data_IF_204486675930
#
_entry.id   IF_204486675930
#
_cell.length_a   1.000
_cell.length_b   1.000
_cell.length_c   1.000
_cell.angle_alpha   90.00
_cell.angle_beta   90.00
_cell.angle_gamma   90.00
#
_symmetry.space_group_name_H-M   'P 1'
#
loop_
_entity.id
_entity.type
_entity.pdbx_description
1 polymer ?
#
# COMPACT_ATOMS: atom_id res chain seq x y z
N UNK A 1 13.08 17.35 -23.07
CA UNK A 1 13.70 16.68 -21.91
C UNK A 1 12.95 17.16 -20.48
N UNK A 2 11.92 16.72 -20.03
CA UNK A 2 11.48 16.45 -18.75
C UNK A 2 12.15 15.68 -17.57
N UNK A 3 12.67 15.86 -17.29
CA UNK A 3 13.36 15.15 -15.71
C UNK A 3 12.49 14.14 -15.04
N UNK A 4 12.26 13.16 -15.42
CA UNK A 4 11.51 11.76 -14.54
C UNK A 4 11.71 12.25 -13.03
N UNK A 5 11.06 12.66 -12.60
CA UNK A 5 11.62 12.26 -10.87
C UNK A 5 10.89 10.82 -10.37
N UNK A 6 12.13 10.38 -10.24
CA UNK A 6 12.19 8.80 -9.50
C UNK A 6 11.23 8.98 -8.43
N UNK A 7 10.32 8.25 -8.27
CA UNK A 7 9.10 8.16 -7.31
C UNK A 7 9.47 7.30 -6.28
N UNK A 8 10.70 7.64 -5.39
CA UNK A 8 11.27 6.67 -4.52
C UNK A 8 9.59 6.32 -3.30
N UNK A 9 9.46 5.31 -3.82
CA UNK A 9 8.39 4.39 -2.59
C UNK A 9 9.21 4.53 -1.41
N UNK A 10 9.01 5.37 -0.07
CA UNK A 10 9.96 6.50 0.75
C UNK A 10 10.33 4.62 1.98
N UNK A 11 11.28 3.65 1.19
CA UNK A 11 12.08 3.03 1.98
C UNK A 11 12.64 3.53 2.61
N UNK A 12 12.62 4.32 3.48
CA UNK A 12 13.93 4.69 4.48
C UNK A 12 14.78 3.89 4.69
N UNK A 13 15.58 3.71 4.44
CA UNK A 13 17.56 2.89 4.62
C UNK A 13 16.83 3.32 6.31
N UNK A 14 16.43 2.24 6.93
CA UNK A 14 16.35 1.82 8.43
C UNK A 14 17.95 2.13 8.80
N UNK A 15 17.79 3.18 9.95
CA UNK A 15 19.03 3.42 10.34
C UNK A 15 19.64 2.34 11.28
N UNK A 16 19.16 1.19 11.33
CA UNK A 16 19.51 -0.11 12.22
C UNK A 16 21.12 -0.31 12.44
N UNK A 17 22.10 0.29 11.90
CA UNK A 17 23.51 0.47 11.90
C UNK A 17 23.48 1.20 13.40
N UNK A 18 22.67 2.18 14.29
CA UNK A 18 23.21 2.84 15.20
C UNK A 18 23.25 2.19 16.84
N UNK A 19 22.17 1.11 16.61
CA UNK A 19 22.02 0.38 17.77
C UNK A 19 22.72 -1.41 17.90
N UNK A 20 23.00 -1.36 17.01
CA UNK A 20 23.95 -2.96 17.14
C UNK A 20 25.04 -2.79 17.89
N UNK A 21 24.36 -3.46 19.23
CA UNK A 21 25.40 -3.70 20.23
C UNK A 21 24.88 -2.85 21.57
N UNK A 22 23.76 -1.88 21.40
CA UNK A 22 23.07 -1.40 22.71
C UNK A 22 22.36 -2.11 23.17
N UNK A 23 22.51 -1.94 24.74
CA UNK A 23 21.78 -2.72 25.60
C UNK A 23 20.74 -2.78 25.62
N UNK A 24 19.82 -3.65 25.81
CA UNK A 24 18.09 -4.02 25.32
C UNK A 24 17.71 -2.88 26.42
N UNK A 25 16.30 -2.17 25.94
CA UNK A 25 15.52 -1.24 26.57
C UNK A 25 16.27 -0.31 26.61
N UNK A 26 17.46 0.15 25.79
CA UNK A 26 17.61 1.58 24.93
C UNK A 26 16.65 2.54 24.10
N UNK A 27 16.42 3.22 25.01
CA UNK A 27 15.33 3.90 23.41
C UNK A 27 16.33 4.56 22.57
N UNK A 28 15.90 4.39 21.27
CA UNK A 28 15.93 5.45 20.58
C UNK A 28 15.30 5.42 19.06
N UNK A 29 15.06 6.70 19.19
CA UNK A 29 13.88 6.68 17.97
C UNK A 29 14.94 6.78 16.58
N UNK A 30 14.07 6.23 15.73
CA UNK A 30 14.93 5.94 14.43
C UNK A 30 13.79 6.17 13.28
N UNK A 31 12.98 6.99 13.56
CA UNK A 31 11.62 7.54 13.11
C UNK A 31 12.44 9.11 11.79
N UNK A 32 11.41 9.84 11.58
CA UNK A 32 12.32 11.25 10.52
C UNK A 32 12.53 11.84 11.60
N UNK A 33 13.43 12.89 11.66
CA UNK A 33 13.79 13.89 12.04
C UNK A 33 12.55 14.70 12.17
N UNK A 34 12.60 15.45 13.62
CA UNK A 34 10.91 16.15 13.43
C UNK A 34 11.56 17.76 14.10
N UNK A 35 11.33 18.75 13.38
CA UNK A 35 11.26 20.16 14.09
C UNK A 35 10.24 20.28 14.89
N UNK A 36 9.13 19.63 14.84
CA UNK A 36 7.85 19.96 15.61
C UNK A 36 7.68 19.17 16.91
N UNK A 37 7.34 20.65 18.26
CA UNK A 37 7.58 20.02 19.53
C UNK A 37 6.34 19.02 19.31
N UNK A 38 6.62 18.39 20.40
CA UNK A 38 5.64 17.45 21.27
C UNK A 38 4.69 17.40 21.36
N UNK A 39 3.07 17.25 20.93
CA UNK A 39 2.06 17.50 21.15
C UNK A 39 1.33 16.88 22.34
N UNK A 40 0.88 16.71 23.52
CA UNK A 40 0.13 16.21 24.36
C UNK A 40 -1.50 16.09 24.42
N UNK A 41 -2.28 15.51 24.12
CA UNK A 41 -3.80 15.85 24.17
C UNK A 41 -4.03 14.89 25.21
N UNK A 42 -4.82 15.84 26.95
CA UNK A 42 -5.21 14.43 27.57
C UNK A 42 -6.77 14.90 27.31
N UNK A 43 -7.71 13.72 27.27
CA UNK A 43 -9.07 13.45 27.24
C UNK A 43 -9.33 12.64 28.43
N UNK A 44 -10.57 13.80 29.23
CA UNK A 44 -10.93 12.47 30.56
C UNK A 44 -12.48 13.16 30.26
N UNK A 45 -12.93 11.66 30.75
CA UNK A 45 -14.82 11.56 30.86
C UNK A 45 -15.06 10.37 31.33
N UNK A 46 -16.32 10.55 31.85
CA UNK A 46 -17.35 9.38 32.44
C UNK A 46 -18.56 10.12 31.60
N UNK A 47 -19.78 9.41 31.89
CA UNK A 47 -20.77 9.79 31.15
C UNK A 47 -21.71 11.08 31.46
N UNK A 48 -21.18 11.78 32.40
CA UNK A 48 -21.73 13.00 32.56
C UNK A 48 -20.37 14.47 32.48
N UNK A 49 -19.16 13.99 32.44
CA UNK A 49 -18.43 14.90 32.60
C UNK A 49 -17.63 14.89 31.28
N UNK A 50 -16.80 16.02 30.16
CA UNK A 50 -15.82 15.23 29.45
C UNK A 50 -14.51 17.31 29.75
N UNK A 51 -13.44 16.77 29.45
CA UNK A 51 -12.48 17.72 29.78
C UNK A 51 -11.85 17.11 28.38
N UNK A 52 -11.15 18.24 27.75
CA UNK A 52 -10.37 18.01 26.90
C UNK A 52 -8.83 19.33 26.76
N UNK A 53 -8.02 19.14 26.80
CA UNK A 53 -7.17 20.13 26.55
C UNK A 53 -5.42 19.46 26.32
N UNK A 54 -4.78 20.28 25.33
CA UNK A 54 -3.33 19.59 25.38
C UNK A 54 -2.60 20.46 25.83
N UNK A 55 -1.20 20.26 26.06
CA UNK A 55 -0.22 20.15 26.57
C UNK A 55 1.10 19.95 25.82
N UNK A 56 2.26 21.12 26.03
CA UNK A 56 3.63 20.77 25.48
C UNK A 56 4.47 20.20 26.78
N UNK A 57 3.86 20.01 28.11
CA UNK A 57 4.81 19.80 29.06
C UNK A 57 4.38 18.76 30.04
N UNK A 58 4.46 17.24 30.26
CA UNK A 58 3.81 16.41 30.90
C UNK A 58 3.73 16.55 32.32
N UNK A 59 4.39 17.56 32.86
CA UNK A 59 3.95 17.87 34.40
C UNK A 59 3.10 18.69 34.39
N UNK A 60 2.28 19.46 34.00
CA UNK A 60 1.33 20.01 33.70
C UNK A 60 0.09 18.83 33.24
N UNK A 61 0.52 18.19 31.96
CA UNK A 61 -0.63 17.09 31.93
C UNK A 61 -0.95 15.95 33.10
N UNK A 62 0.18 15.84 33.93
CA UNK A 62 -0.39 14.62 34.93
C UNK A 62 -0.80 15.04 36.16
N UNK A 63 -0.52 16.62 36.15
CA UNK A 63 -0.85 17.34 37.23
C UNK A 63 -2.40 17.81 37.30
N UNK A 64 -3.39 17.44 36.20
CA UNK A 64 -4.48 17.73 36.23
C UNK A 64 -5.81 16.46 35.97
N UNK A 65 -4.97 15.68 36.31
CA UNK A 65 -5.87 14.08 36.28
C UNK A 65 -6.49 14.00 37.19
N UNK A 66 -7.58 14.16 36.72
CA UNK A 66 -8.85 13.88 37.75
C UNK A 66 -9.25 12.05 37.68
N UNK A 67 -9.29 11.88 39.63
CA UNK A 67 -9.65 10.69 39.77
C UNK A 67 -11.11 10.15 39.35
N UNK A 68 -11.41 9.28 39.30
CA UNK A 68 -12.59 8.17 38.92
C UNK A 68 -13.11 8.49 37.01
N UNK A 69 -12.51 8.83 36.60
CA UNK A 69 -12.44 9.38 35.32
C UNK A 69 -11.96 7.98 33.98
N UNK A 70 -11.98 8.02 33.07
CA UNK A 70 -11.20 7.64 32.13
C UNK A 70 -10.53 8.44 31.12
N UNK A 71 -9.17 8.41 30.80
CA UNK A 71 -8.34 8.70 30.41
C UNK A 71 -7.59 8.50 29.37
N UNK A 72 -7.83 9.24 28.02
CA UNK A 72 -6.77 9.06 26.96
C UNK A 72 -6.00 10.21 26.98
N UNK A 73 -4.60 9.67 27.28
CA UNK A 73 -3.19 10.69 26.81
C UNK A 73 -2.68 10.63 25.25
N UNK A 74 -2.89 10.67 24.16
CA UNK A 74 -2.58 10.92 22.87
C UNK A 74 -1.10 11.85 23.25
N UNK A 75 0.24 11.17 22.47
CA UNK A 75 1.44 11.94 22.56
C UNK A 75 1.87 11.71 20.82
N UNK A 76 1.73 12.89 20.35
CA UNK A 76 2.33 13.39 19.07
C UNK A 76 3.46 13.48 19.08
N UNK A 77 4.10 12.64 18.45
CA UNK A 77 5.55 13.09 18.03
C UNK A 77 6.66 11.96 19.43
N UNK A 78 7.33 11.10 18.94
CA UNK A 78 8.34 9.95 19.45
C UNK A 78 9.76 10.36 20.14
N UNK A 79 10.15 11.59 19.22
CA UNK A 79 11.64 12.07 19.21
C UNK A 79 11.74 12.89 20.33
N UNK A 80 11.47 13.38 21.64
CA UNK A 80 11.60 13.36 23.04
C UNK A 80 12.02 11.86 23.86
N UNK A 81 12.93 11.45 23.83
CA UNK A 81 13.02 10.36 24.39
C UNK A 81 13.05 10.93 26.07
N UNK A 82 13.20 11.56 26.63
CA UNK A 82 13.03 11.84 27.64
C UNK A 82 11.72 12.08 28.47
N UNK A 83 10.88 12.44 27.73
CA UNK A 83 9.50 12.39 28.20
C UNK A 83 8.72 10.99 27.77
N UNK A 84 9.17 10.37 26.74
CA UNK A 84 8.63 9.14 26.80
C UNK A 84 9.31 8.30 28.09
N UNK A 85 10.22 8.14 28.30
CA UNK A 85 10.68 7.90 29.51
C UNK A 85 9.93 7.97 30.72
N UNK A 86 9.61 9.63 30.62
CA UNK A 86 8.96 9.44 31.77
C UNK A 86 7.82 9.21 32.11
N UNK A 87 6.93 9.27 31.02
CA UNK A 87 5.50 8.87 31.17
C UNK A 87 5.61 7.33 31.42
N UNK A 88 7.04 6.43 30.99
CA UNK A 88 7.34 5.02 31.36
C UNK A 88 7.14 4.78 32.65
N UNK A 89 7.63 5.43 33.31
CA UNK A 89 7.74 5.66 34.99
C UNK A 89 6.76 5.92 35.59
N UNK A 90 5.67 7.01 35.20
CA UNK A 90 4.79 7.25 35.81
C UNK A 90 3.84 6.25 35.46
N UNK A 91 3.49 5.69 34.84
CA UNK A 91 2.82 4.30 34.59
C UNK A 91 3.44 2.91 34.17
N UNK A 92 4.49 2.80 34.75
CA UNK A 92 4.76 1.44 35.58
C UNK A 92 5.22 0.71 33.69
N UNK A 93 5.97 1.53 33.27
CA UNK A 93 5.47 0.48 31.45
C UNK A 93 7.28 -0.12 31.40
N UNK A 94 7.26 -1.04 31.00
CA UNK A 94 8.98 -1.71 30.75
C UNK A 94 9.61 -0.92 29.92
N UNK A 95 11.13 -0.58 30.28
CA UNK A 95 11.58 -0.37 29.36
C UNK A 95 11.78 -0.85 27.85
N UNK A 96 11.76 -1.84 28.13
CA UNK A 96 11.93 -2.78 26.42
C UNK A 96 10.27 -2.73 25.19
N UNK A 97 8.99 -2.19 26.41
CA UNK A 97 8.21 -1.68 25.73
C UNK A 97 8.05 -0.45 25.09
N UNK A 98 8.81 0.71 25.88
CA UNK A 98 8.95 1.80 25.33
C UNK A 98 10.06 1.77 24.30
N UNK A 99 11.42 0.79 24.32
CA UNK A 99 12.08 0.62 23.17
C UNK A 99 11.35 0.84 22.19
N UNK A 100 10.14 -0.55 21.91
CA UNK A 100 9.05 -1.18 20.62
C UNK A 100 8.44 0.38 20.46
N UNK A 101 7.72 1.19 21.33
CA UNK A 101 6.81 2.06 21.08
C UNK A 101 7.78 3.07 19.89
N UNK A 102 9.04 3.87 20.35
CA UNK A 102 9.74 4.68 19.96
C UNK A 102 10.77 4.08 18.79
N UNK A 103 10.72 2.84 18.53
CA UNK A 103 11.73 1.77 17.50
C UNK A 103 10.19 2.27 15.90
N UNK A 104 9.73 2.60 15.33
CA UNK A 104 8.99 3.09 14.43
C UNK A 104 8.65 1.85 13.07
N UNK A 105 9.59 1.33 13.59
CA UNK A 105 9.32 -0.32 12.58
C UNK A 105 8.86 -1.34 12.88
N UNK A 106 8.36 -1.23 13.56
CA UNK A 106 7.71 -2.83 14.63
C UNK A 106 6.49 -3.16 13.84
N UNK A 107 6.65 -4.78 14.25
CA UNK A 107 5.30 -5.43 13.40
C UNK A 107 3.83 -5.66 14.44
N UNK A 108 2.87 -5.66 13.62
CA UNK A 108 1.66 -4.88 14.77
C UNK A 108 1.71 -6.60 15.81
N UNK A 109 1.66 -6.18 16.71
CA UNK A 109 1.66 -7.30 17.96
C UNK A 109 0.98 -6.55 19.50
N UNK A 110 0.96 -7.57 19.97
CA UNK A 110 0.25 -7.73 21.44
C UNK A 110 0.84 -7.93 22.34
N UNK A 111 0.88 -7.71 23.83
CA UNK A 111 1.92 -8.12 24.47
C UNK A 111 0.97 -7.68 25.98
N UNK A 112 0.43 -9.23 26.64
CA UNK A 112 0.18 -8.52 27.87
C UNK A 112 0.93 -8.41 29.06
N UNK A 113 1.15 -7.46 29.84
CA UNK A 113 1.34 -7.50 31.33
C UNK A 113 0.90 -7.48 32.69
N UNK A 114 1.34 -7.74 33.52
CA UNK A 114 0.32 -7.68 35.19
C UNK A 114 -0.39 -6.43 34.72
N UNK A 115 0.11 -5.32 34.38
CA UNK A 115 -0.36 -3.90 35.22
C UNK A 115 -0.94 -2.99 33.76
N UNK A 116 -0.67 -3.49 32.85
CA UNK A 116 -1.07 -3.13 31.33
C UNK A 116 -1.03 -3.93 30.15
N UNK A 117 -1.35 -3.62 29.31
CA UNK A 117 -1.11 -4.27 27.94
C UNK A 117 -1.09 -3.63 26.81
N UNK A 118 0.22 -3.31 25.54
CA UNK A 118 -0.08 -3.25 24.67
C UNK A 118 0.26 -3.28 23.45
N UNK A 119 -0.37 -2.92 22.29
CA UNK A 119 -1.12 -3.05 21.27
C UNK A 119 -0.23 -2.01 20.10
N UNK A 120 0.52 -2.64 19.43
CA UNK A 120 1.15 -1.71 18.32
C UNK A 120 0.83 -2.48 16.85
N UNK A 121 0.49 -1.45 16.62
CA UNK A 121 -0.10 -1.69 14.59
C UNK A 121 0.49 -0.43 14.04
N UNK A 122 -0.13 -0.46 12.20
CA UNK A 122 -0.02 0.27 11.82
C UNK A 122 -1.12 0.96 11.50
N UNK A 123 -1.12 2.85 11.04
CA UNK A 123 -2.08 3.58 10.28
C UNK A 123 -1.55 3.33 9.26
N UNK A 124 -2.71 3.69 7.78
CA UNK A 124 -2.58 3.66 6.48
C UNK A 124 -3.05 4.67 6.60
N UNK A 125 -2.31 5.75 5.55
CA UNK A 125 -3.42 6.83 4.88
C UNK A 125 -3.15 6.49 3.31
N UNK A 126 -3.59 6.55 2.77
CA UNK A 126 -4.02 6.51 1.18
C UNK A 126 -4.14 8.56 0.64
N UNK A 127 -3.05 8.94 -0.03
CA UNK A 127 -2.81 10.26 -0.79
C UNK A 127 -3.07 10.21 -2.25
N UNK A 128 -1.65 9.88 -2.30
CA UNK A 128 -0.95 9.36 -3.48
C UNK A 128 -0.50 8.27 -4.17
N UNK A 129 -0.58 7.15 -2.71
CA UNK A 129 0.38 6.63 -2.47
C UNK A 129 0.39 5.67 -1.03
N UNK A 130 0.13 4.47 -0.42
CA UNK A 130 0.20 4.27 0.57
C UNK A 130 1.25 4.51 1.53
N UNK A 131 0.85 5.46 2.61
CA UNK A 131 1.54 5.86 3.80
C UNK A 131 1.51 4.87 4.64
N UNK A 132 2.24 5.07 5.84
CA UNK A 132 1.98 4.39 6.98
C UNK A 132 3.12 4.80 8.06
N UNK A 133 2.18 5.14 9.38
CA UNK A 133 2.62 5.41 11.05
C UNK A 133 2.54 4.16 11.48
N UNK A 134 3.79 4.36 12.58
CA UNK A 134 3.12 3.32 13.65
C UNK A 134 2.01 4.00 14.68
N UNK A 135 1.35 3.34 15.33
CA UNK A 135 0.48 3.66 16.23
C UNK A 135 1.03 2.59 17.74
N UNK A 136 1.03 2.98 19.05
CA UNK A 136 1.21 2.13 19.91
C UNK A 136 0.27 2.50 20.96
N UNK A 137 -0.63 1.85 21.71
CA UNK A 137 -1.52 1.97 22.55
C UNK A 137 -1.24 1.10 23.72
N UNK A 138 -1.27 1.82 24.61
CA UNK A 138 -1.18 1.15 26.08
C UNK A 138 -2.63 1.61 26.97
N UNK A 139 -2.79 0.39 27.08
CA UNK A 139 -3.92 0.19 28.26
C UNK A 139 -3.86 -0.50 29.45
N UNK A 140 -3.98 0.65 30.41
CA UNK A 140 -4.46 0.40 31.98
C UNK A 140 -5.38 0.36 32.41
N UNK A 141 -5.79 -0.17 33.38
CA UNK A 141 -7.26 -0.06 34.28
C UNK A 141 -8.23 0.78 33.82
N UNK A 142 -7.49 2.60 33.84
CA UNK A 142 -8.58 3.59 33.78
C UNK A 142 -7.59 4.33 32.67
N UNK A 143 -6.86 4.16 31.97
CA UNK A 143 -6.36 5.58 31.31
C UNK A 143 -5.66 4.25 29.69
N UNK A 144 -6.06 5.13 28.61
CA UNK A 144 -5.36 4.37 27.05
C UNK A 144 -4.40 5.41 26.80
N UNK A 145 -3.02 5.37 26.44
CA UNK A 145 -1.97 6.10 25.98
C UNK A 145 -1.77 5.67 24.80
N UNK A 146 -1.99 6.55 23.58
CA UNK A 146 -1.52 6.28 22.18
C UNK A 146 -0.46 7.29 21.79
N UNK A 147 0.58 6.48 21.28
CA UNK A 147 1.87 7.30 21.04
C UNK A 147 1.70 7.13 19.13
N UNK A 148 2.15 7.89 18.74
CA UNK A 148 1.72 8.31 17.33
C UNK A 148 2.92 8.83 16.69
N UNK A 149 4.27 9.01 15.31
CA UNK A 149 4.73 10.22 14.96
C UNK A 149 3.55 11.04 14.64
N UNK A 150 4.13 12.30 14.33
CA UNK A 150 3.24 13.27 13.89
C UNK A 150 3.27 13.50 12.47
N UNK A 151 2.12 13.24 11.98
CA UNK A 151 1.83 13.57 10.81
C UNK A 151 0.40 14.12 11.08
N UNK A 152 0.66 15.39 10.67
CA UNK A 152 -0.48 16.06 9.83
C UNK A 152 -2.18 15.36 10.22
N UNK A 153 -2.45 14.88 11.14
CA UNK A 153 -4.21 14.39 11.32
C UNK A 153 -4.20 12.72 11.71
N UNK A 154 -4.80 12.47 12.30
CA UNK A 154 -4.84 11.32 12.60
C UNK A 154 -6.43 10.32 12.40
N UNK A 155 -6.54 9.07 12.61
CA UNK A 155 -8.04 8.47 12.45
C UNK A 155 -9.38 8.52 13.68
N UNK A 156 -8.99 9.43 14.23
CA UNK A 156 -9.07 9.65 15.93
C UNK A 156 -10.35 10.70 16.16
N UNK A 157 -10.36 11.68 15.12
CA UNK A 157 -11.42 12.68 14.98
C UNK A 157 -12.95 12.60 15.51
N UNK A 158 -13.02 11.27 14.76
CA UNK A 158 -14.59 10.94 14.57
C UNK A 158 -14.55 10.51 16.52
N UNK A 159 -13.27 9.87 16.75
CA UNK A 159 -13.40 9.56 18.70
C UNK A 159 -13.25 10.71 19.09
N UNK A 160 -12.94 11.67 19.22
CA UNK A 160 -13.08 12.72 19.65
C UNK A 160 -14.30 13.48 19.40
N UNK A 161 -14.96 13.40 18.09
CA UNK A 161 -16.19 14.07 18.09
C UNK A 161 -17.36 13.12 19.02
N UNK A 162 -17.03 12.15 18.67
CA UNK A 162 -18.09 10.42 19.98
C UNK A 162 -17.79 11.38 21.17
N UNK A 163 -16.77 11.33 21.74
CA UNK A 163 -16.59 11.81 23.06
C UNK A 163 -16.87 13.65 23.57
N UNK A 164 -16.84 14.45 22.36
CA UNK A 164 -17.19 15.30 22.83
C UNK A 164 -18.91 15.45 22.89
N UNK A 165 -19.49 14.60 21.93
CA UNK A 165 -21.40 14.91 22.01
C UNK A 165 -21.92 14.13 22.56
N UNK A 166 -21.10 13.05 23.27
CA UNK A 166 -21.10 12.13 24.28
C UNK A 166 -22.56 10.96 23.83
N UNK A 167 -21.88 10.95 22.21
CA UNK A 167 -22.91 10.16 21.23
C UNK A 167 -22.56 8.89 21.44
N UNK A 168 -23.03 7.50 21.36
CA UNK A 168 -22.89 6.27 21.16
C UNK A 168 -22.34 5.34 22.17
N UNK A 169 -21.49 4.87 22.87
CA UNK A 169 -21.49 4.14 23.60
C UNK A 169 -19.98 4.20 24.31
N UNK A 170 -19.21 5.01 23.88
CA UNK A 170 -17.40 5.39 24.40
C UNK A 170 -17.67 6.25 25.82
N UNK A 171 -18.51 6.89 26.22
CA UNK A 171 -18.36 7.40 27.64
C UNK A 171 -19.09 6.66 28.35
N UNK A 172 -19.72 5.81 28.01
CA UNK A 172 -20.29 4.17 29.21
C UNK A 172 -19.29 3.26 29.52
N UNK A 173 -18.54 2.97 28.34
CA UNK A 173 -17.72 1.94 28.73
C UNK A 173 -16.15 2.52 28.91
N UNK A 174 -15.55 1.04 29.80
CA UNK A 174 -14.15 1.94 30.46
C UNK A 174 -13.46 2.37 29.22
N UNK A 175 -11.61 2.14 29.54
CA UNK A 175 -10.36 2.32 28.45
C UNK A 175 -10.33 1.07 27.52
N UNK A 176 -10.88 0.31 28.08
CA UNK A 176 -10.59 -1.11 26.86
C UNK A 176 -11.35 -1.16 25.89
N UNK A 177 -12.79 -0.55 26.19
CA UNK A 177 -13.43 0.33 24.81
C UNK A 177 -12.89 1.02 24.51
N UNK A 178 -12.59 2.29 24.71
CA UNK A 178 -11.56 3.35 23.96
C UNK A 178 -10.62 2.35 23.23
N UNK A 179 -9.94 1.86 23.63
CA UNK A 179 -8.63 1.05 22.83
C UNK A 179 -8.84 0.39 21.69
N UNK A 180 -10.26 -0.59 22.21
CA UNK A 180 -11.08 -1.15 21.06
C UNK A 180 -11.44 0.10 19.94
N UNK A 181 -12.22 1.40 20.45
CA UNK A 181 -12.68 2.22 19.23
C UNK A 181 -10.91 2.90 18.53
N UNK A 182 -10.27 2.77 19.31
CA UNK A 182 -8.88 3.45 18.67
C UNK A 182 -8.53 2.90 17.52
N UNK A 183 -8.62 1.42 17.81
CA UNK A 183 -7.97 0.59 16.69
C UNK A 183 -8.80 -0.05 15.90
N UNK A 184 -10.35 0.12 16.14
CA UNK A 184 -11.20 -0.05 15.10
C UNK A 184 -11.06 1.39 14.14
N UNK A 185 -10.89 2.35 14.64
CA UNK A 185 -10.61 3.57 13.63
C UNK A 185 -9.70 3.76 12.91
N UNK A 186 -8.56 3.10 13.10
CA UNK A 186 -7.51 2.48 12.23
C UNK A 186 -7.27 1.57 11.12
N UNK A 187 -8.61 0.34 11.48
CA UNK A 187 -9.05 -0.67 10.62
C UNK A 187 -9.81 -0.19 9.62
N UNK A 188 -10.58 0.56 9.91
CA UNK A 188 -11.29 2.04 9.15
C UNK A 188 -10.41 2.95 7.78
N UNK A 189 -9.66 2.93 8.17
CA UNK A 189 -8.42 3.68 7.09
C UNK A 189 -7.85 2.44 6.06
N UNK A 190 -7.77 1.50 6.49
CA UNK A 190 -7.44 0.39 5.56
C UNK A 190 -8.76 -0.04 4.47
N UNK A 191 -9.73 0.37 5.15
CA UNK A 191 -11.31 0.20 3.93
C UNK A 191 -10.71 0.97 3.07
N UNK A 192 -10.62 2.30 3.24
CA UNK A 192 -10.79 3.68 2.60
C UNK A 192 -9.48 3.59 1.76
N UNK A 193 -8.00 2.78 1.73
CA UNK A 193 -6.90 2.79 1.28
C UNK A 193 -7.71 1.92 -0.17
N UNK A 194 -8.21 0.88 0.88
CA UNK A 194 -8.37 -0.34 -0.17
C UNK A 194 -9.33 0.33 -1.62
N UNK A 195 -10.56 0.63 -0.88
CA UNK A 195 -11.45 1.28 -2.14
C UNK A 195 -11.06 2.39 -3.04
N UNK A 196 -9.65 3.25 -2.34
CA UNK A 196 -9.26 3.86 -3.33
C UNK A 196 -7.71 3.33 -4.51
N UNK A 197 -7.32 2.20 -3.78
CA UNK A 197 -6.99 1.42 -4.30
C UNK A 197 -7.49 0.29 -5.84
N UNK A 198 -8.79 -0.05 -5.48
CA UNK A 198 -9.61 -0.46 -5.56
C UNK A 198 -10.03 0.33 -7.36
N UNK A 199 -10.74 1.60 -7.11
CA UNK A 199 -10.72 2.48 -8.18
C UNK A 199 -9.60 3.06 -9.01
N UNK A 200 -8.28 2.37 -8.68
CA UNK A 200 -7.22 2.25 -9.48
C UNK A 200 -6.63 1.26 -10.03
N UNK A 201 -7.42 0.16 -9.73
CA UNK A 201 -6.97 -1.34 -10.12
C UNK A 201 -8.44 -1.16 -11.62
N UNK A 202 -9.13 -0.99 -11.56
CA UNK A 202 -10.44 -0.47 -12.35
C UNK A 202 -9.57 0.18 -13.74
N UNK A 203 -9.14 1.85 -13.14
CA UNK A 203 -8.80 1.91 -14.35
C UNK A 203 -7.27 1.79 -15.22
N UNK A 204 -6.27 1.41 -14.60
CA UNK A 204 -5.67 0.58 -14.99
C UNK A 204 -5.85 -0.69 -15.79
N UNK A 205 -6.82 -1.53 -15.37
CA UNK A 205 -7.37 -2.66 -16.36
C UNK A 205 -7.91 -2.24 -17.94
N UNK A 206 -8.88 -0.74 -17.90
CA UNK A 206 -9.50 -0.43 -18.84
C UNK A 206 -8.79 -0.12 -19.76
N UNK A 207 -7.35 0.95 -19.18
CA UNK A 207 -6.37 1.59 -19.87
C UNK A 207 -5.54 0.14 -20.89
N UNK A 208 -5.08 -1.19 -20.06
CA UNK A 208 -4.34 -2.15 -20.75
C UNK A 208 -4.75 -2.84 -22.11
N UNK A 209 -6.49 -3.00 -21.55
CA UNK A 209 -7.11 -3.05 -22.18
C UNK A 209 -7.60 -2.86 -23.96
N UNK A 210 -8.05 -1.06 -23.56
CA UNK A 210 -7.94 -0.19 -24.77
C UNK A 210 -6.44 0.49 -25.34
N UNK A 211 -5.43 0.43 -24.53
CA UNK A 211 -4.21 0.95 -25.38
C UNK A 211 -2.94 1.01 -24.28
N UNK A 212 -2.29 -0.11 -25.00
CA UNK A 212 -1.17 -1.19 -24.17
C UNK A 212 0.43 -0.02 -23.82
N UNK A 213 -0.08 0.70 -22.88
CA UNK A 213 0.70 2.11 -22.86
C UNK A 213 2.17 1.99 -21.52
N UNK A 214 3.19 2.29 -21.78
CA UNK A 214 4.10 1.85 -20.92
C UNK A 214 3.93 2.79 -19.82
N UNK A 215 3.23 3.39 -19.39
CA UNK A 215 3.25 4.29 -18.34
C UNK A 215 2.13 3.46 -17.57
N UNK A 216 0.99 2.56 -18.14
CA UNK A 216 -0.23 1.88 -17.30
C UNK A 216 0.62 0.86 -16.59
N UNK A 217 1.84 -0.06 -17.22
CA UNK A 217 2.62 -1.19 -16.81
C UNK A 217 3.60 -0.31 -15.51
N UNK A 218 4.10 0.45 -15.53
CA UNK A 218 4.65 1.32 -14.17
C UNK A 218 3.33 1.42 -13.38
N UNK A 219 2.74 1.85 -13.51
CA UNK A 219 1.39 2.46 -12.64
C UNK A 219 1.15 0.67 -11.78
N UNK A 220 0.65 -0.33 -12.95
CA UNK A 220 0.41 -1.41 -12.45
C UNK A 220 1.47 -2.39 -11.21
N UNK A 221 2.71 -2.34 -11.58
CA UNK A 221 3.44 -2.76 -10.68
C UNK A 221 3.41 -1.57 -9.38
N UNK A 222 3.67 -0.33 -9.60
CA UNK A 222 3.43 0.17 -8.25
C UNK A 222 2.26 -0.47 -7.42
N UNK A 223 1.01 -0.72 -8.03
CA UNK A 223 -0.03 -1.03 -7.33
C UNK A 223 0.26 -2.44 -6.64
N UNK A 224 1.11 -3.29 -6.86
CA UNK A 224 1.72 -4.45 -6.82
C UNK A 224 2.30 -4.73 -5.78
N UNK A 225 3.25 -3.28 -5.90
CA UNK A 225 4.11 -3.30 -4.38
C UNK A 225 3.22 -3.15 -3.65
N UNK A 226 1.89 -1.84 -3.41
CA UNK A 226 1.14 -1.49 -2.56
C UNK A 226 0.32 -2.57 -1.85
N UNK A 227 0.10 -3.43 -2.54
CA UNK A 227 -0.74 -4.92 -2.38
C UNK A 227 0.10 -5.91 -1.72
N UNK A 228 1.86 -5.76 -1.66
CA UNK A 228 2.59 -6.89 -1.25
C UNK A 228 2.93 -5.81 0.29
N UNK A 229 2.85 -4.54 -0.16
CA UNK A 229 2.85 -3.86 1.08
C UNK A 229 1.90 -4.10 2.17
N UNK A 230 0.60 -3.85 1.80
CA UNK A 230 -0.89 -3.71 2.57
C UNK A 230 -0.98 -5.36 2.97
N UNK A 231 -0.30 -6.32 2.16
CA UNK A 231 -0.96 -7.45 3.00
C UNK A 231 0.48 -7.43 4.18
N UNK A 232 1.86 -7.19 3.91
CA UNK A 232 2.79 -7.23 5.39
C UNK A 232 1.90 -6.83 6.61
N UNK A 233 1.47 -5.58 5.91
CA UNK A 233 0.81 -5.08 7.67
C UNK A 233 -0.57 -5.74 8.30
N UNK A 234 -1.07 -6.10 7.26
CA UNK A 234 -2.79 -6.34 7.47
C UNK A 234 -2.58 -8.06 8.00
N UNK A 235 -1.60 -8.74 8.01
CA UNK A 235 -1.36 -10.22 8.29
C UNK A 235 -1.08 -9.96 9.76
N UNK A 236 0.06 -9.37 10.22
CA UNK A 236 0.18 -9.30 11.91
C UNK A 236 -0.45 -8.53 12.66
N UNK A 237 -1.25 -7.95 11.96
CA UNK A 237 -2.89 -7.03 13.14
C UNK A 237 -4.02 -8.20 13.05
N UNK A 238 -4.00 -8.99 12.62
CA UNK A 238 -4.99 -9.85 12.75
C UNK A 238 -4.42 -11.19 13.94
N UNK A 239 -3.17 -11.54 13.73
CA UNK A 239 -2.45 -11.97 14.89
C UNK A 239 -2.42 -11.45 15.80
N UNK A 240 -2.50 -9.89 16.02
CA UNK A 240 -2.60 -9.51 17.55
C UNK A 240 -3.88 -9.08 17.92
N UNK A 241 -4.97 -9.01 17.14
CA UNK A 241 -6.16 -8.48 17.79
C UNK A 241 -6.44 -10.16 18.21
N UNK A 242 -6.39 -11.32 17.29
CA UNK A 242 -6.61 -12.68 17.70
C UNK A 242 -5.64 -13.10 19.14
N UNK A 243 -4.59 -12.70 19.91
CA UNK A 243 -4.36 -13.01 20.61
C UNK A 243 -4.47 -11.98 22.06
N UNK A 244 -5.32 -10.71 21.29
CA UNK A 244 -5.59 -9.89 22.49
C UNK A 244 -7.13 -10.70 23.03
N UNK A 245 -7.96 -11.52 21.96
CA UNK A 245 -9.07 -11.67 22.39
C UNK A 245 -9.18 -12.98 23.10
N UNK A 246 -7.88 -13.74 22.59
CA UNK A 246 -7.51 -15.04 23.82
C UNK A 246 -6.78 -14.37 25.07
N UNK A 247 -6.35 -13.08 25.18
CA UNK A 247 -5.81 -12.88 26.63
C UNK A 247 -6.51 -12.91 27.67
N UNK A 248 -6.09 -13.66 28.83
CA UNK A 248 -7.22 -13.68 29.85
C UNK A 248 -6.50 -12.29 31.12
N UNK A 249 -6.32 -11.38 30.92
CA UNK A 249 -6.16 -9.89 30.92
C UNK A 249 -7.61 -9.20 31.48
N UNK A 250 -7.69 -9.05 33.28
CA UNK A 250 -8.69 -8.07 33.58
C UNK A 250 -8.51 -7.11 33.35
N UNK A 251 -7.78 -6.15 32.24
CA UNK A 251 -8.16 -4.98 31.94
C UNK A 251 -8.63 -4.86 30.61
N UNK A 252 -9.13 -6.06 30.05
CA UNK A 252 -10.15 -5.79 28.89
C UNK A 252 -11.31 -7.32 29.55
N UNK A 253 -12.34 -6.33 30.01
CA UNK A 253 -13.58 -6.96 29.97
C UNK A 253 -14.27 -8.02 29.13
N UNK A 254 -14.97 -8.83 29.32
CA UNK A 254 -15.74 -9.75 28.70
C UNK A 254 -16.53 -9.11 28.02
N UNK A 255 -17.17 -8.09 28.42
CA UNK A 255 -18.25 -7.22 27.48
C UNK A 255 -17.74 -6.33 26.42
N UNK A 256 -16.06 -6.82 26.27
CA UNK A 256 -15.47 -5.99 24.77
C UNK A 256 -15.31 -7.23 23.82
N UNK A 257 -15.32 -8.74 24.34
CA UNK A 257 -15.15 -9.33 23.28
C UNK A 257 -15.69 -9.64 21.90
N UNK A 258 -17.42 -9.16 22.22
CA UNK A 258 -17.90 -9.32 21.03
C UNK A 258 -17.53 -8.01 20.10
N UNK A 259 -16.76 -7.11 20.50
CA UNK A 259 -16.45 -5.69 19.50
C UNK A 259 -14.78 -6.20 18.94
N UNK A 260 -14.56 -6.80 19.74
CA UNK A 260 -12.89 -7.40 19.33
C UNK A 260 -13.11 -8.70 18.59
N UNK A 261 -14.08 -9.69 18.45
CA UNK A 261 -14.17 -10.07 17.32
C UNK A 261 -14.70 -9.60 15.87
N UNK A 262 -15.62 -8.29 16.38
CA UNK A 262 -15.81 -7.81 14.46
C UNK A 262 -14.60 -7.40 14.29
N UNK A 263 -13.91 -6.31 15.06
CA UNK A 263 -12.29 -6.12 14.81
C UNK A 263 -12.03 -7.30 13.60
N UNK A 264 -11.58 -8.17 14.42
CA UNK A 264 -11.26 -9.41 13.45
C UNK A 264 -11.72 -9.64 12.29
N UNK A 265 -12.89 -9.98 12.53
CA UNK A 265 -13.71 -10.17 10.69
C UNK A 265 -13.68 -9.06 10.02
N UNK A 266 -13.08 -7.10 10.25
CA UNK A 266 -13.12 -6.40 9.65
C UNK A 266 -11.80 -6.80 9.06
N UNK A 267 -10.58 -6.89 9.96
CA UNK A 267 -9.55 -7.33 9.39
C UNK A 267 -8.96 -8.45 9.01
N UNK A 268 -10.44 -9.60 8.79
CA UNK A 268 -9.98 -10.79 7.94
C UNK A 268 -10.70 -9.99 6.34
N UNK A 269 -11.66 -9.31 6.76
CA UNK A 269 -11.95 -8.88 4.93
C UNK A 269 -10.79 -8.41 4.48
N UNK A 270 -10.26 -7.53 4.80
CA UNK A 270 -9.39 -6.28 4.48
C UNK A 270 -8.02 -7.44 3.73
N UNK A 271 -8.20 -8.56 4.26
CA UNK A 271 -6.87 -9.67 4.10
C UNK A 271 -7.05 -10.24 2.75
N UNK A 272 -8.67 -10.75 2.57
CA UNK A 272 -9.35 -11.31 1.82
C UNK A 272 -9.37 -10.46 0.16
N UNK A 273 -9.74 -8.73 0.46
CA UNK A 273 -9.63 -8.24 -0.48
C UNK A 273 -8.49 -7.63 -0.93
N UNK A 274 -7.41 -7.57 -0.47
CA UNK A 274 -5.35 -7.60 -0.59
C UNK A 274 -5.37 -8.23 -1.43
N UNK A 275 -5.70 -9.95 -0.86
CA UNK A 275 -5.56 -11.01 -1.85
C UNK A 275 -6.19 -11.08 -3.38
N UNK A 276 -7.83 -10.71 -2.85
CA UNK A 276 -8.03 -10.50 -4.67
C UNK A 276 -7.48 -9.49 -5.42
N UNK A 277 -7.49 -8.18 -5.14
CA UNK A 277 -6.51 -7.58 -6.04
C UNK A 277 -5.40 -7.87 -6.37
N UNK A 278 -4.67 -8.49 -5.42
CA UNK A 278 -3.06 -8.60 -5.73
C UNK A 278 -3.31 -10.09 -7.09
N UNK A 279 -4.28 -10.42 -7.02
CA UNK A 279 -4.90 -12.06 -8.07
C UNK A 279 -5.06 -11.30 -9.23
N UNK A 280 -6.11 -10.07 -9.14
CA UNK A 280 -6.52 -9.57 -10.43
C UNK A 280 -5.19 -8.49 -10.97
N UNK A 281 -4.65 -8.03 -10.18
CA UNK A 281 -3.26 -7.00 -11.06
C UNK A 281 -2.33 -8.45 -11.65
N UNK A 282 -1.99 -9.49 -11.09
CA UNK A 282 -1.40 -10.20 -11.62
C UNK A 282 -2.26 -10.88 -13.13
N UNK A 283 -3.10 -10.92 -13.12
CA UNK A 283 -4.43 -11.71 -14.37
C UNK A 283 -4.05 -10.84 -15.16
N UNK A 284 -4.16 -9.41 -15.07
CA UNK A 284 -4.04 -7.42 -15.74
C UNK A 284 -2.48 -7.98 -16.38
N UNK A 285 -1.78 -8.30 -15.81
CA UNK A 285 -0.51 -8.76 -16.28
C UNK A 285 -0.39 -9.39 -17.44
N UNK A 286 -0.65 -10.81 -17.52
CA UNK A 286 -0.77 -12.01 -18.17
C UNK A 286 -1.53 -11.00 -19.64
N UNK A 287 -3.07 -10.85 -19.39
CA UNK A 287 -3.71 -10.41 -20.41
C UNK A 287 -2.82 -8.95 -21.17
N UNK A 288 -1.78 -7.96 -20.45
CA UNK A 288 -0.99 -7.23 -21.15
C UNK A 288 0.31 -7.58 -21.86
N UNK A 289 0.89 -9.09 -21.48
CA UNK A 289 1.52 -10.08 -21.57
C UNK A 289 1.14 -10.52 -23.20
N UNK A 290 0.16 -11.13 -23.19
CA UNK A 290 -0.60 -11.67 -23.70
C UNK A 290 -0.81 -10.76 -25.64
N UNK A 291 -1.83 -9.50 -25.54
CA UNK A 291 -1.79 -8.36 -26.33
C UNK A 291 -0.59 -7.76 -26.68
N UNK A 292 0.49 -7.88 -26.40
CA UNK A 292 2.07 -7.70 -26.67
C UNK A 292 2.41 -8.38 -27.36
N UNK A 293 2.62 -9.63 -27.19
CA UNK A 293 2.49 -11.08 -27.90
C UNK A 293 1.79 -10.63 -29.39
N UNK A 294 0.47 -10.40 -29.20
CA UNK A 294 -0.41 -10.79 -30.32
C UNK A 294 -0.31 -9.58 -31.14
N UNK A 295 0.37 -7.82 -30.84
CA UNK A 295 0.45 -7.09 -31.71
C UNK A 295 1.89 -7.42 -32.35
N UNK A 296 3.17 -8.20 -31.69
CA UNK A 296 4.23 -7.72 -32.15
C UNK A 296 4.07 -9.10 -33.64
N UNK A 297 2.85 -9.86 -33.35
CA UNK A 297 2.93 -10.99 -34.31
C UNK A 297 2.23 -10.17 -35.43
N UNK A 298 1.01 -9.65 -35.41
CA UNK A 298 0.69 -8.17 -36.23
C UNK A 298 1.64 -7.67 -37.15
N UNK A 299 2.27 -7.31 -36.30
CA UNK A 299 3.66 -6.56 -37.48
C UNK A 299 4.46 -7.63 -37.69
N UNK A 300 5.11 -8.22 -37.22
CA UNK A 300 5.92 -9.78 -38.02
C UNK A 300 4.53 -10.23 -39.02
N UNK A 301 3.20 -10.26 -39.08
CA UNK A 301 2.71 -10.94 -40.39
C UNK A 301 2.69 -9.58 -41.42
N UNK A 302 2.44 -8.25 -41.11
CA UNK A 302 2.91 -7.35 -42.08
C UNK A 302 4.18 -7.33 -42.62
N UNK A 303 5.15 -7.74 -42.26
CA UNK A 303 6.59 -7.49 -42.44
C UNK A 303 6.77 -8.77 -43.37
N UNK A 304 6.16 -9.87 -43.03
CA UNK A 304 6.17 -11.15 -43.69
C UNK A 304 5.53 -10.54 -45.52
N UNK A 305 3.94 -10.62 -45.36
CA UNK A 305 3.58 -10.31 -46.39
C UNK A 305 4.25 -9.40 -47.48
N UNK A 306 4.91 -8.06 -46.54
CA UNK A 306 5.62 -7.27 -47.95
C UNK A 306 6.82 -8.03 -48.03
N UNK A 307 7.58 -8.22 -47.09
CA UNK A 307 8.89 -9.19 -47.73
C UNK A 307 8.37 -10.57 -48.95
N UNK A 308 7.47 -11.03 -48.22
CA UNK A 308 7.21 -12.47 -49.51
C UNK A 308 7.17 -11.94 -50.76
N UNK A 309 6.24 -10.57 -50.66
CA UNK A 309 6.11 -10.12 -51.70
C UNK A 309 6.87 -9.46 -53.15
N UNK A 310 8.15 -8.46 -52.01
CA UNK A 310 8.57 -7.47 -52.55
C UNK A 310 9.76 -8.09 -53.13
N UNK A 311 10.72 -9.44 -52.39
CA UNK A 311 11.93 -10.42 -52.61
C UNK A 311 11.26 -11.10 -54.11
N UNK A 312 10.97 -11.90 -54.28
CA UNK A 312 11.10 -12.38 -55.87
C UNK A 312 10.55 -11.58 -56.80
N UNK A 313 10.10 -10.18 -56.87
CA UNK A 313 9.99 -9.22 -57.83
C UNK A 313 11.03 -8.72 -57.87
N UNK A 314 11.58 -8.31 -57.16
CA UNK A 314 12.73 -7.46 -56.64
C UNK A 314 13.93 -8.18 -57.68
N UNK A 315 13.91 -9.64 -56.93
CA UNK A 315 15.07 -10.79 -57.66
C UNK A 315 14.78 -10.79 -58.99
N UNK A 316 13.63 -10.94 -59.79
CA UNK A 316 13.62 -10.58 -61.17
C UNK A 316 13.87 -9.37 -62.11
N UNK A 317 13.41 -8.07 -61.16
CA UNK A 317 13.98 -6.80 -61.53
C UNK A 317 15.35 -6.91 -61.73
N UNK A 318 15.92 -7.73 -60.35
CA UNK A 318 17.44 -7.29 -60.18
C UNK A 318 18.14 -8.35 -61.43
N UNK A 319 17.62 -9.64 -61.44
CA UNK A 319 18.39 -10.25 -62.73
C UNK A 319 18.06 -9.55 -64.15
N UNK A 320 17.16 -8.70 -64.85
CA UNK A 320 17.02 -7.95 -65.98
C UNK A 320 18.13 -6.96 -65.56
N UNK A 321 18.28 -6.27 -64.44
CA UNK A 321 18.76 -4.91 -65.01
C UNK A 321 20.15 -5.43 -64.77
N UNK A 322 20.73 -6.55 -64.77
CA UNK A 322 22.17 -7.03 -65.18
C UNK A 322 22.91 -6.41 -66.53
N UNK A 323 24.19 -6.08 -66.74
CA UNK A 323 24.92 -5.69 -67.29
C UNK A 323 25.33 -7.07 -68.18
N UNK A 324 24.98 -7.41 -68.28
CA UNK A 324 25.41 -9.02 -69.63
C UNK A 324 25.22 -8.93 -71.12
N UNK A 325 25.97 -9.09 -71.54
CA UNK A 325 26.16 -8.84 -73.24
C UNK A 325 25.00 -10.07 -73.94
N UNK A 326 25.02 -10.76 -73.22
CA UNK A 326 24.33 -12.05 -73.85
C UNK A 326 23.18 -12.48 -72.99
N UNK A 327 21.89 -11.85 -72.60
CA UNK A 327 20.77 -11.61 -72.23
C UNK A 327 19.76 -12.39 -73.56
N UNK A 328 19.37 -13.60 -73.79
CA UNK A 328 18.36 -13.86 -74.95
C UNK A 328 17.20 -12.72 -75.17
N UNK A 329 16.08 -13.26 -73.87
CA UNK A 329 15.04 -12.79 -73.77
C UNK A 329 14.76 -10.80 -73.62
N UNK A 330 16.14 -10.35 -73.78
CA UNK A 330 16.19 -8.58 -73.87
C UNK A 330 16.11 -8.28 -75.43
N UNK A 331 16.78 -8.91 -76.68
CA UNK A 331 16.45 -9.31 -77.60
C UNK A 331 14.87 -9.11 -78.35
N UNK A 332 13.84 -10.06 -77.70
CA UNK A 332 12.67 -10.70 -77.54
C UNK A 332 11.38 -8.95 -77.58
N UNK A 333 10.63 -9.05 -78.55
CA UNK A 333 10.06 -7.62 -78.67
C UNK A 333 8.71 -7.89 -77.77
N UNK A 334 9.14 -9.13 -77.27
CA UNK A 334 7.65 -9.47 -75.88
C UNK A 334 8.18 -9.41 -74.48
N UNK A 335 9.40 -9.72 -74.30
CA UNK A 335 10.24 -10.00 -73.14
C UNK A 335 9.90 -9.03 -72.16
N UNK A 336 9.64 -7.66 -72.36
CA UNK A 336 9.52 -7.12 -71.59
C UNK A 336 7.76 -6.85 -70.77
N UNK A 337 7.29 -7.34 -71.65
CA UNK A 337 5.32 -7.76 -71.46
C UNK A 337 5.34 -8.76 -70.40
N UNK A 338 6.20 -10.11 -71.37
CA UNK A 338 6.36 -11.51 -70.46
C UNK A 338 6.57 -11.17 -68.92
N UNK A 339 8.15 -10.61 -68.82
CA UNK A 339 8.35 -10.25 -67.55
C UNK A 339 7.92 -9.72 -66.55
N UNK A 340 6.87 -8.79 -67.00
CA UNK A 340 6.02 -8.26 -66.08
C UNK A 340 4.36 -8.62 -66.05
N UNK A 341 4.18 -9.49 -66.52
CA UNK A 341 3.26 -10.71 -66.51
C UNK A 341 3.42 -11.55 -65.77
N UNK A 342 4.43 -12.01 -65.75
CA UNK A 342 5.36 -12.94 -64.66
C UNK A 342 5.24 -12.18 -62.88
N UNK A 343 5.36 -11.09 -62.82
CA UNK A 343 6.03 -10.22 -61.97
C UNK A 343 4.52 -10.34 -61.16
N UNK A 344 3.70 -9.88 -62.23
CA UNK A 344 2.32 -9.69 -61.69
C UNK A 344 1.64 -10.91 -61.57
N UNK A 345 1.63 -11.80 -62.39
CA UNK A 345 1.34 -13.13 -61.62
C UNK A 345 1.60 -13.50 -60.33
N UNK A 346 2.78 -13.63 -60.01
CA UNK A 346 3.34 -13.49 -58.53
C UNK A 346 2.86 -12.93 -57.33
N UNK A 347 2.72 -11.71 -57.77
CA UNK A 347 2.21 -10.60 -56.49
C UNK A 347 0.47 -11.25 -56.39
N UNK A 348 -0.09 -11.40 -57.55
CA UNK A 348 -1.51 -11.96 -57.38
C UNK A 348 -1.51 -13.32 -56.82
N UNK A 349 -0.74 -14.20 -56.89
CA UNK A 349 -0.49 -15.09 -56.53
C UNK A 349 -0.22 -15.32 -54.44
N UNK A 350 0.95 -14.66 -54.49
CA UNK A 350 0.98 -14.37 -53.04
C UNK A 350 -0.36 -13.25 -52.30
N UNK A 351 -0.82 -12.97 -52.77
CA UNK A 351 -2.06 -11.65 -52.03
C UNK A 351 -3.30 -12.77 -52.14
N UNK A 352 -3.50 -13.63 -52.96
CA UNK A 352 -4.76 -14.51 -52.85
C UNK A 352 -3.98 -15.66 -51.85
N UNK A 353 -2.86 -15.99 -51.81
CA UNK A 353 -2.38 -17.29 -50.70
C UNK A 353 -2.88 -16.38 -49.00
N UNK A 354 -2.35 -15.48 -48.89
CA UNK A 354 -2.54 -14.65 -47.43
C UNK A 354 -3.92 -14.35 -47.54
N UNK A 355 -4.25 -14.01 -48.48
CA UNK A 355 -5.92 -13.56 -48.02
C UNK A 355 -6.52 -14.80 -47.49
N UNK A 356 -6.27 -16.21 -48.43
CA UNK A 356 -6.74 -17.13 -48.42
C UNK A 356 -6.28 -17.81 -46.54
N UNK A 357 -5.27 -17.75 -46.06
CA UNK A 357 -4.67 -17.97 -44.83
C UNK A 357 -5.24 -17.18 -43.63
N UNK A 358 -6.10 -16.22 -44.12
CA UNK A 358 -6.59 -14.94 -43.46
C UNK A 358 -5.61 -14.10 -42.25
N UNK A 359 -4.15 -14.20 -42.97
CA UNK A 359 -3.05 -12.65 -43.08
C UNK A 359 -3.65 -11.39 -42.66
N UNK A 360 -4.31 -11.21 -44.15
CA UNK A 360 -4.67 -10.03 -44.90
C UNK A 360 -6.60 -10.28 -44.79
#
# INVERSE_FOLDING_TARGET
MKSSKRLHIGRKKSSRKHNIGAPPGTLYYNGREQSQPIKITLIEYNEAEFFEKEFHNLDECLSQVKPNMVKWINVEGLHDIALIEKLGKCYNIHPLTLEDIVHVDQRSKFEDFEHYVVAIMRMINYTTQVESEQLAIVLTENTVISFQEPHGGDAFDIIRVRLRTGKGRVRKLGADYLAYALMDAVVDCYFTAIEKIGDKVETIEDEIISESDQKSIMDLHHLKREMVYLRKQVWPMRDMINNMIRSETALISASNDIYLRDLSDHVTRIIDTVETYRDLLSGIMDIYLSSNANRMNEVMKVLTIMSSIFIPVTFIAGVYGMNFENMPELKTQTGYYVTWGVMLSIIIGLVVYFKRKKWM
#
